data_IF_752274217328
#
_entry.id   IF_752274217328
#
_cell.length_a   1.000
_cell.length_b   1.000
_cell.length_c   1.000
_cell.angle_alpha   90.00
_cell.angle_beta   90.00
_cell.angle_gamma   90.00
#
_symmetry.space_group_name_H-M   'P 1'
#
loop_
_entity.id
_entity.type
_entity.pdbx_description
1 polymer ?
#
# COMPACT_ATOMS: atom_id res chain seq x y z
N UNK A 1 9.49 3.14 -6.74
CA UNK A 1 11.10 2.82 -8.19
C UNK A 1 12.48 3.98 -7.86
N UNK A 2 11.66 5.02 -7.77
CA UNK A 2 12.52 6.63 -7.90
C UNK A 2 13.17 6.53 -6.45
N UNK A 3 12.78 6.22 -5.05
CA UNK A 3 13.31 5.42 -3.92
C UNK A 3 14.23 4.69 -4.37
N UNK A 4 14.08 3.34 -4.71
CA UNK A 4 14.93 2.12 -4.94
C UNK A 4 16.09 2.55 -5.19
N UNK A 5 16.29 3.47 -5.82
CA UNK A 5 17.68 3.85 -6.72
C UNK A 5 18.79 4.03 -6.09
N UNK A 6 18.30 4.26 -4.43
CA UNK A 6 19.29 4.61 -2.78
C UNK A 6 18.59 4.28 -1.84
N UNK A 7 17.56 3.45 -1.73
CA UNK A 7 17.46 2.72 -0.45
C UNK A 7 16.64 1.39 -1.03
N UNK A 8 16.74 0.82 0.00
CA UNK A 8 16.00 -0.91 -0.20
C UNK A 8 14.67 -0.78 0.23
N UNK A 9 13.66 -0.74 -0.93
CA UNK A 9 12.11 -0.60 -0.75
C UNK A 9 11.49 -1.99 -1.10
N UNK A 10 10.45 -2.18 0.08
CA UNK A 10 9.49 -3.11 -0.31
C UNK A 10 8.02 -2.42 -0.13
N UNK A 11 7.59 -2.68 -1.30
CA UNK A 11 6.50 -2.28 -1.57
C UNK A 11 5.30 -3.02 -1.26
N UNK A 12 4.56 -2.97 -0.69
CA UNK A 12 2.53 -3.84 -0.58
C UNK A 12 1.69 -3.23 -1.17
N UNK A 13 0.89 -3.90 -1.77
CA UNK A 13 -0.50 -2.94 -2.16
C UNK A 13 -1.53 -3.78 -1.60
N UNK A 14 -2.50 -2.88 -0.94
CA UNK A 14 -3.36 -3.55 0.02
C UNK A 14 -5.12 -3.02 -1.16
N UNK A 15 -4.73 -2.51 -2.28
CA UNK A 15 -6.06 -2.33 -3.15
C UNK A 15 -6.70 -3.92 -3.21
N UNK A 16 -8.10 -3.29 -3.84
CA UNK A 16 -8.82 -4.67 -3.95
C UNK A 16 -8.75 -5.02 -5.37
N UNK A 17 -8.47 -3.83 -6.12
CA UNK A 17 -8.46 -4.29 -7.07
C UNK A 17 -6.97 -3.37 -7.51
N UNK A 18 -5.82 -3.93 -7.40
CA UNK A 18 -4.77 -2.93 -7.73
C UNK A 18 -4.51 -2.23 -9.39
N UNK A 19 -4.85 -3.83 -10.03
CA UNK A 19 -4.12 -3.81 -11.42
C UNK A 19 -3.04 -3.89 -11.85
N UNK A 20 -1.80 -4.00 -10.47
CA UNK A 20 -0.55 -3.51 -10.34
C UNK A 20 0.10 -4.98 -11.00
N UNK A 21 -0.32 -6.20 -11.23
CA UNK A 21 0.33 -7.16 -11.73
C UNK A 21 0.40 -7.43 -13.18
N UNK A 22 -0.87 -6.87 -13.52
CA UNK A 22 -1.40 -6.31 -15.04
C UNK A 22 -0.42 -5.18 -15.64
N UNK A 23 0.16 -4.50 -15.10
CA UNK A 23 0.77 -3.33 -15.01
C UNK A 23 2.19 -3.95 -15.24
N UNK A 24 2.88 -4.57 -14.59
CA UNK A 24 4.24 -5.01 -14.79
C UNK A 24 4.60 -6.32 -15.16
N UNK A 25 3.29 -6.93 -15.87
CA UNK A 25 3.61 -8.21 -16.65
C UNK A 25 4.35 -9.34 -16.00
N UNK A 26 4.02 -9.14 -14.39
CA UNK A 26 4.85 -10.60 -13.54
C UNK A 26 4.08 -11.61 -13.24
N UNK A 27 4.73 -12.57 -13.21
CA UNK A 27 4.21 -13.68 -12.66
C UNK A 27 5.03 -14.32 -11.34
N UNK A 28 4.19 -14.34 -10.56
CA UNK A 28 4.61 -14.85 -9.30
C UNK A 28 3.93 -15.91 -8.27
N UNK A 29 4.87 -16.58 -8.02
CA UNK A 29 4.87 -17.86 -7.01
C UNK A 29 3.60 -17.69 -5.92
N UNK A 30 3.69 -16.38 -5.32
CA UNK A 30 2.54 -16.43 -3.91
C UNK A 30 2.53 -14.75 -3.85
N UNK A 31 0.99 -14.85 -3.38
CA UNK A 31 0.64 -13.27 -3.13
C UNK A 31 0.66 -12.56 -2.19
N UNK A 32 0.32 -11.99 -1.85
CA UNK A 32 -0.34 -11.34 -0.03
C UNK A 32 -1.56 -11.95 0.27
N UNK A 33 -2.15 -12.92 -0.44
CA UNK A 33 -3.05 -13.99 0.42
C UNK A 33 -2.32 -14.59 1.01
N UNK A 34 -1.41 -15.73 0.58
CA UNK A 34 -0.58 -16.44 0.82
C UNK A 34 0.47 -16.05 2.11
N UNK A 35 0.80 -14.77 2.17
CA UNK A 35 1.51 -14.51 3.32
C UNK A 35 0.78 -13.95 4.92
N UNK A 36 -0.53 -13.87 4.24
CA UNK A 36 -1.65 -13.26 5.27
C UNK A 36 -2.08 -15.13 5.59
N UNK A 37 -2.32 -16.03 5.17
CA UNK A 37 -2.38 -17.17 5.27
C UNK A 37 -1.49 -17.80 6.35
N UNK A 38 -0.31 -17.64 5.32
CA UNK A 38 0.70 -17.62 6.99
C UNK A 38 0.82 -17.49 8.08
N UNK A 39 0.47 -16.10 8.13
CA UNK A 39 0.54 -15.35 9.06
C UNK A 39 -0.66 -15.37 10.28
N UNK A 40 -1.78 -15.75 9.88
CA UNK A 40 -2.66 -16.49 10.82
C UNK A 40 -2.77 -18.11 11.19
N UNK A 41 -2.11 -18.63 10.96
CA UNK A 41 -1.90 -19.78 11.10
C UNK A 41 -0.62 -19.96 11.96
N UNK A 42 -0.21 -18.93 12.68
CA UNK A 42 0.81 -18.78 13.05
C UNK A 42 2.23 -19.25 12.76
N UNK A 43 2.59 -19.21 11.40
CA UNK A 43 3.49 -20.27 10.59
C UNK A 43 4.26 -18.94 10.04
N UNK A 44 4.28 -17.39 10.30
CA UNK A 44 4.88 -16.40 9.97
C UNK A 44 6.11 -16.57 10.43
N UNK A 45 7.07 -16.71 9.74
CA UNK A 45 8.75 -15.87 9.62
C UNK A 45 8.93 -15.44 8.69
N UNK A 46 10.41 -14.31 8.90
CA UNK A 46 10.88 -13.44 7.87
C UNK A 46 11.41 -14.31 6.97
N UNK A 47 12.17 -15.45 7.41
CA UNK A 47 12.20 -16.23 6.42
C UNK A 47 11.76 -16.89 5.29
N UNK A 48 10.28 -17.20 5.35
CA UNK A 48 9.18 -17.17 4.60
C UNK A 48 8.50 -16.50 3.88
N UNK A 49 8.39 -15.70 4.46
CA UNK A 49 7.58 -14.13 3.71
C UNK A 49 8.88 -14.06 2.83
N UNK A 50 9.75 -14.02 2.71
CA UNK A 50 11.35 -13.03 1.81
C UNK A 50 11.05 -14.06 0.72
N UNK A 51 11.38 -15.38 0.59
CA UNK A 51 10.64 -16.28 -0.17
C UNK A 51 9.37 -16.07 -1.40
N UNK A 52 8.60 -15.73 -0.45
CA UNK A 52 7.25 -14.59 -1.39
C UNK A 52 7.34 -13.69 -2.39
N UNK A 53 8.67 -13.12 -1.75
CA UNK A 53 9.06 -11.47 -2.14
C UNK A 53 9.17 -11.94 -3.30
N UNK A 54 8.71 -10.44 -4.73
CA UNK A 54 9.23 -10.75 -5.83
C UNK A 54 9.59 -9.06 -6.16
N UNK A 55 10.37 -9.07 -7.15
CA UNK A 55 11.24 -7.76 -7.69
C UNK A 55 10.87 -7.45 -8.99
N UNK A 56 10.65 -6.04 -8.64
CA UNK A 56 10.65 -5.30 -10.16
C UNK A 56 11.39 -4.21 -10.28
N UNK A 57 12.33 -4.11 -11.36
CA UNK A 57 13.61 -3.32 -11.39
C UNK A 57 14.32 -3.36 -9.96
N UNK A 58 14.51 -2.31 -9.44
CA UNK A 58 15.34 -1.80 -7.82
C UNK A 58 14.32 -1.90 -7.07
N UNK A 59 12.62 -2.56 -6.86
CA UNK A 59 12.03 -2.81 -5.90
C UNK A 59 11.83 -3.75 -5.98
N UNK A 60 11.86 -4.14 -4.48
CA UNK A 60 11.01 -5.59 -4.30
C UNK A 60 9.15 -5.46 -3.79
N UNK A 61 8.93 -5.91 -3.71
CA UNK A 61 7.17 -6.06 -3.72
C UNK A 61 6.74 -7.27 -3.30
N UNK A 62 5.60 -7.11 -2.57
CA UNK A 62 4.13 -8.59 -2.48
C UNK A 62 3.03 -8.50 -3.45
N UNK A 63 3.18 -9.05 -4.38
CA UNK A 63 2.17 -9.37 -5.07
C UNK A 63 0.60 -8.89 -4.37
N UNK A 64 0.09 -8.11 -4.64
CA UNK A 64 -1.02 -7.56 -3.95
C UNK A 64 -2.27 -9.06 -4.13
N UNK A 65 -3.19 -8.97 -3.53
CA UNK A 65 -4.12 -10.16 -3.34
C UNK A 65 -4.45 -10.55 -4.89
N UNK A 66 -5.19 -11.44 -4.75
CA UNK A 66 -5.77 -11.96 -6.39
C UNK A 66 -7.17 -11.75 -6.23
N UNK A 67 -8.01 -12.07 -5.32
CA UNK A 67 -9.16 -11.91 -4.95
C UNK A 67 -9.63 -10.69 -3.89
N UNK A 68 -10.44 -9.86 -3.92
CA UNK A 68 -10.66 -8.60 -3.05
C UNK A 68 -11.00 -9.26 -1.79
N UNK A 69 -11.85 -10.27 -1.87
CA UNK A 69 -12.31 -10.73 -0.49
C UNK A 69 -11.27 -11.31 0.49
N UNK A 70 -10.00 -12.21 0.11
CA UNK A 70 -9.09 -12.12 0.78
C UNK A 70 -8.31 -11.27 1.77
N UNK A 71 -8.70 -10.32 1.39
CA UNK A 71 -8.31 -8.55 2.28
C UNK A 71 -9.51 -8.42 3.49
N UNK A 72 -10.69 -8.64 2.96
CA UNK A 72 -11.86 -8.46 3.74
C UNK A 72 -12.20 -8.89 4.85
N UNK A 73 -11.22 -10.25 4.51
CA UNK A 73 -11.96 -11.17 5.55
C UNK A 73 -10.56 -11.34 6.55
N UNK A 74 -9.67 -10.19 6.63
CA UNK A 74 -8.71 -9.87 7.74
C UNK A 74 -8.81 -8.81 8.63
N UNK A 75 -8.70 -9.04 10.05
CA UNK A 75 -9.15 -8.02 10.90
C UNK A 75 -8.30 -6.76 10.88
N UNK A 76 -8.50 -5.41 10.79
CA UNK A 76 -7.51 -4.48 10.19
C UNK A 76 -6.67 -4.08 11.35
N UNK A 77 -6.35 -4.82 12.64
CA UNK A 77 -5.58 -4.53 13.77
C UNK A 77 -4.57 -5.64 13.02
N UNK A 78 -5.15 -6.83 12.92
CA UNK A 78 -4.36 -7.93 12.38
C UNK A 78 -3.14 -7.53 10.93
N UNK A 79 -3.63 -6.79 10.04
CA UNK A 79 -3.11 -6.07 8.80
C UNK A 79 -2.36 -4.89 9.63
N UNK A 80 -2.39 -4.40 10.30
CA UNK A 80 -1.42 -3.29 11.35
C UNK A 80 0.06 -4.04 11.84
N UNK A 81 -0.46 -5.01 12.76
CA UNK A 81 0.39 -5.88 13.21
C UNK A 81 1.24 -6.48 12.39
N UNK A 82 1.03 -7.31 11.14
CA UNK A 82 1.66 -8.11 10.14
C UNK A 82 2.31 -6.89 9.32
N UNK A 83 1.76 -5.61 9.13
CA UNK A 83 2.91 -4.61 8.44
C UNK A 83 4.07 -4.30 9.43
N UNK A 84 3.85 -3.76 10.73
CA UNK A 84 4.71 -3.54 11.59
C UNK A 84 5.84 -4.58 12.04
N UNK A 85 5.45 -5.72 11.95
CA UNK A 85 6.10 -6.82 12.04
C UNK A 85 7.28 -7.35 10.81
N UNK A 86 6.65 -7.27 9.51
CA UNK A 86 7.67 -7.11 8.05
C UNK A 86 7.86 -5.74 8.96
N UNK A 87 8.36 -4.48 8.78
CA UNK A 87 8.77 -3.22 9.09
C UNK A 87 10.18 -3.60 9.91
N UNK A 88 9.87 -3.78 11.24
CA UNK A 88 10.96 -4.82 12.29
C UNK A 88 11.78 -5.71 11.46
N UNK A 89 11.30 -6.73 10.93
CA UNK A 89 12.04 -7.78 10.67
C UNK A 89 12.69 -7.91 9.18
N UNK A 90 12.15 -7.43 8.48
CA UNK A 90 12.86 -7.28 7.17
C UNK A 90 14.16 -6.43 6.57
N UNK A 91 14.55 -5.54 7.65
CA UNK A 91 15.94 -4.91 6.86
C UNK A 91 15.96 -3.58 5.67
N UNK A 92 14.41 -3.50 5.88
CA UNK A 92 14.26 -2.80 4.53
C UNK A 92 14.27 -1.33 4.94
N UNK A 93 15.32 -0.43 4.00
CA UNK A 93 15.02 1.32 4.68
C UNK A 93 13.90 1.64 4.57
N UNK A 94 12.73 1.02 3.53
CA UNK A 94 11.29 2.04 3.46
C UNK A 94 10.52 0.64 3.14
N UNK A 95 9.15 0.69 4.01
CA UNK A 95 8.52 -0.10 3.81
C UNK A 95 7.05 0.98 2.93
N UNK A 96 6.46 0.88 2.29
CA UNK A 96 5.84 1.82 0.83
C UNK A 96 4.68 0.89 1.00
N UNK A 97 3.26 1.28 1.78
CA UNK A 97 1.95 0.42 2.09
C UNK A 97 0.97 1.26 1.07
N UNK A 98 0.38 0.59 -0.56
CA UNK A 98 -0.84 1.89 -1.00
C UNK A 98 -2.15 1.19 -0.43
N UNK A 99 -2.46 2.11 0.14
CA UNK A 99 -3.97 2.07 0.60
C UNK A 99 -5.21 2.67 -0.32
N UNK A 100 -5.89 1.24 -1.26
CA UNK A 100 -6.91 1.83 -2.15
C UNK A 100 -7.92 2.48 -1.42
N UNK A 101 -8.71 2.01 -0.56
CA UNK A 101 -9.61 2.12 0.19
C UNK A 101 -9.83 3.27 1.83
N UNK A 102 -10.07 4.18 1.58
CA UNK A 102 -9.92 5.19 3.17
C UNK A 102 -11.27 4.76 3.54
N UNK A 103 -11.71 3.09 4.02
CA UNK A 103 -12.65 2.91 4.72
C UNK A 103 -12.09 2.78 6.75
N UNK A 104 -12.52 1.96 7.25
CA UNK A 104 -12.65 1.84 9.03
C UNK A 104 -10.92 0.79 8.85
N UNK A 105 -10.70 0.12 8.21
CA UNK A 105 -9.69 -0.69 8.06
C UNK A 105 -8.42 0.16 7.79
N UNK A 106 -8.78 1.02 7.07
CA UNK A 106 -7.03 1.78 6.86
C UNK A 106 -6.63 2.58 8.04
N UNK A 107 -7.35 2.82 8.83
CA UNK A 107 -6.61 3.80 10.08
C UNK A 107 -5.83 3.02 11.43
N UNK A 108 -6.05 1.74 10.99
CA UNK A 108 -4.59 1.04 12.09
C UNK A 108 -3.23 0.92 11.59
N UNK A 109 -3.51 0.48 9.80
CA UNK A 109 -2.49 0.61 9.02
C UNK A 109 -1.83 2.41 8.88
N UNK A 110 -2.78 3.70 9.07
CA UNK A 110 -2.06 4.86 8.39
C UNK A 110 -1.39 5.08 10.19
N UNK A 111 -2.13 4.57 11.05
CA UNK A 111 -1.47 5.23 12.21
C UNK A 111 0.14 4.66 12.80
N UNK A 112 0.30 3.69 12.23
CA UNK A 112 1.63 2.94 12.73
C UNK A 112 2.54 3.91 11.21
N UNK A 113 2.22 4.51 10.23
CA UNK A 113 3.14 5.14 9.27
C UNK A 113 3.49 6.06 10.04
N UNK A 114 4.64 6.49 9.40
CA UNK A 114 5.62 7.90 9.65
C UNK A 114 5.22 9.18 8.59
N UNK A 115 4.86 8.88 7.92
CA UNK A 115 4.23 9.92 7.09
C UNK A 115 3.41 8.91 5.47
N UNK A 116 2.00 9.63 5.92
CA UNK A 116 0.80 9.64 4.61
C UNK A 116 0.41 10.42 3.47
N UNK A 117 1.11 10.01 1.97
CA UNK A 117 1.19 10.56 1.05
C UNK A 117 -1.07 10.06 1.06
N UNK A 118 -0.70 11.48 0.69
CA UNK A 118 -2.57 11.76 0.30
C UNK A 118 -2.73 12.38 -1.06
N UNK A 119 -2.78 11.65 -2.51
CA UNK A 119 -2.82 12.21 -3.55
C UNK A 119 -4.30 12.78 -4.02
N UNK A 120 -4.74 13.93 -4.03
CA UNK A 120 -5.51 14.86 -4.21
C UNK A 120 -5.55 15.29 -5.83
N UNK A 121 -7.33 15.90 -6.32
CA UNK A 121 -7.38 16.28 -7.31
C UNK A 121 -7.82 17.63 -7.41
N UNK A 122 -7.95 18.51 -7.96
CA UNK A 122 -8.62 20.01 -7.96
C UNK A 122 -10.19 20.15 -8.63
N UNK A 123 -11.08 18.94 -8.34
CA UNK A 123 -12.09 18.86 -8.37
C UNK A 123 -12.97 18.89 -7.01
N UNK A 124 -13.98 19.64 -7.13
CA UNK A 124 -15.26 19.44 -5.69
C UNK A 124 -15.31 17.98 -5.36
N UNK A 125 -15.50 16.94 -5.97
CA UNK A 125 -15.77 15.62 -5.13
C UNK A 125 -14.56 15.27 -4.54
N UNK A 126 -13.52 15.40 -5.07
CA UNK A 126 -12.41 15.47 -4.50
C UNK A 126 -12.42 16.14 -3.18
N UNK A 127 -12.27 17.33 -3.33
CA UNK A 127 -12.06 18.18 -1.51
C UNK A 127 -13.50 17.58 -0.83
N UNK A 128 -14.68 17.54 -1.28
CA UNK A 128 -15.67 17.37 -0.53
C UNK A 128 -15.40 15.81 0.14
N UNK A 129 -14.43 14.82 -0.48
CA UNK A 129 -14.02 13.83 0.50
C UNK A 129 -12.81 13.76 0.94
N UNK A 130 -12.28 14.63 1.43
CA UNK A 130 -11.02 14.88 1.94
C UNK A 130 -11.62 15.26 3.50
N UNK A 131 -12.61 16.74 3.13
CA UNK A 131 -12.78 17.19 4.41
C UNK A 131 -13.65 16.17 5.00
N UNK A 132 -14.71 14.91 4.59
CA UNK A 132 -15.51 13.57 5.30
C UNK A 132 -14.57 13.26 5.73
N UNK A 133 -13.12 12.67 5.38
CA UNK A 133 -11.82 12.04 5.96
C UNK A 133 -11.51 12.69 7.34
N UNK A 134 -11.42 14.05 6.88
CA UNK A 134 -10.91 14.87 8.11
C UNK A 134 -11.57 14.86 9.18
N UNK A 135 -12.87 15.28 9.16
CA UNK A 135 -13.98 15.15 9.88
C UNK A 135 -13.85 13.92 10.83
N UNK A 136 -13.75 12.77 9.82
CA UNK A 136 -13.73 11.07 10.46
C UNK A 136 -12.42 11.51 11.38
N UNK A 137 -11.24 11.66 11.18
CA UNK A 137 -10.46 11.61 11.67
C UNK A 137 -9.83 12.52 12.80
N UNK A 138 -10.71 13.73 13.38
CA UNK A 138 -11.24 14.23 13.94
C UNK A 138 -12.13 13.69 15.50
N UNK A 139 -13.01 12.93 14.57
CA UNK A 139 -13.66 11.88 15.44
C UNK A 139 -13.93 10.75 16.30
N UNK A 140 -12.54 10.23 15.46
CA UNK A 140 -11.95 9.45 15.66
C UNK A 140 -10.73 9.21 16.73
N UNK A 141 -10.42 10.59 17.18
CA UNK A 141 -9.62 11.00 17.71
C UNK A 141 -8.02 10.68 17.49
N UNK A 142 -7.46 10.81 15.84
CA UNK A 142 -6.90 9.67 15.55
C UNK A 142 -5.62 11.46 15.12
N UNK A 143 -5.44 11.94 15.71
CA UNK A 143 -4.56 13.73 15.69
C UNK A 143 -3.48 13.26 15.43
N UNK A 144 -2.80 11.75 15.52
CA UNK A 144 -1.68 11.23 15.24
C UNK A 144 -1.27 11.18 13.81
N UNK A 145 -2.56 10.55 13.19
CA UNK A 145 -2.68 10.46 11.52
C UNK A 145 -2.70 11.49 10.55
N UNK A 146 -3.54 12.15 11.34
CA UNK A 146 -4.01 14.03 10.53
C UNK A 146 -2.61 14.15 10.83
N UNK A 147 -2.01 14.61 11.73
CA UNK A 147 -0.56 15.10 11.89
C UNK A 147 0.60 14.62 10.88
N UNK A 148 0.63 13.86 9.99
CA UNK A 148 1.86 12.81 9.07
C UNK A 148 1.00 13.05 7.69
N UNK A 149 -0.34 13.23 7.82
CA UNK A 149 -0.97 13.44 6.05
C UNK A 149 -0.09 14.49 5.62
N UNK A 150 0.41 14.31 3.96
CA UNK A 150 0.92 14.98 3.52
C UNK A 150 0.20 15.22 1.84
N UNK A 151 -0.74 16.25 1.82
CA UNK A 151 -1.60 16.31 0.40
C UNK A 151 -0.50 16.36 -0.49
N UNK A 152 -0.78 15.15 -1.62
CA UNK A 152 -0.01 15.83 -2.70
C UNK A 152 -1.10 15.88 -4.11
N UNK A 153 -0.67 17.33 -4.37
CA UNK A 153 -1.87 17.56 -5.88
C UNK A 153 -0.95 16.64 -7.30
N UNK A 154 -1.79 15.97 -7.93
CA UNK A 154 -1.91 14.82 -8.79
C UNK A 154 -2.04 15.69 -9.95
N UNK A 155 -0.99 15.75 -11.00
CA UNK A 155 -0.89 16.59 -12.38
C UNK A 155 -2.38 16.13 -13.33
N UNK A 156 -3.09 16.84 -13.89
CA UNK A 156 -4.20 16.26 -14.52
C UNK A 156 -3.62 15.98 -16.01
N UNK A 157 -3.83 14.85 -16.18
CA UNK A 157 -4.06 13.92 -17.46
C UNK A 157 -5.41 14.34 -18.13
N UNK A 158 -5.13 14.43 -19.30
CA UNK A 158 -6.05 14.99 -20.41
C UNK A 158 -6.50 13.88 -21.33
N UNK A 159 -5.58 12.48 -21.30
CA UNK A 159 -5.42 11.58 -22.46
C UNK A 159 -5.82 10.44 -21.36
N UNK A 160 -5.94 9.06 -22.43
CA UNK A 160 -5.67 7.94 -21.92
C UNK A 160 -4.17 7.29 -22.43
N UNK A 161 -3.23 7.02 -20.92
CA UNK A 161 -2.02 6.88 -21.45
C UNK A 161 -2.00 5.40 -21.85
N UNK A 162 -1.43 4.71 -22.87
CA UNK A 162 -1.17 3.80 -22.86
C UNK A 162 -0.03 2.78 -22.44
N UNK A 163 -0.02 1.78 -21.81
CA UNK A 163 1.12 0.88 -20.65
C UNK A 163 2.14 0.99 -20.62
N UNK A 164 2.94 1.38 -22.07
CA UNK A 164 3.97 1.95 -22.43
C UNK A 164 4.73 3.01 -22.00
N UNK A 165 3.86 4.33 -22.52
CA UNK A 165 4.05 5.35 -21.58
C UNK A 165 4.09 5.56 -20.72
N UNK A 166 3.24 4.99 -19.92
CA UNK A 166 2.83 4.96 -18.53
C UNK A 166 4.10 4.39 -17.46
N UNK A 167 4.40 3.05 -17.99
CA UNK A 167 6.38 2.09 -17.54
C UNK A 167 7.24 3.34 -17.52
N UNK A 168 7.40 4.10 -18.82
CA UNK A 168 8.27 5.06 -19.20
C UNK A 168 8.38 5.96 -17.95
N UNK A 169 7.16 6.07 -17.66
CA UNK A 169 7.35 7.13 -16.44
C UNK A 169 7.45 7.25 -14.99
N UNK A 170 7.70 5.68 -14.80
CA UNK A 170 8.03 4.97 -13.15
C UNK A 170 9.45 4.82 -12.91
N UNK A 171 10.25 4.81 -14.27
CA UNK A 171 11.22 4.32 -14.50
C UNK A 171 12.27 5.24 -14.53
#
# INVERSE_FOLDING_TARGET
>A
QVMAKKESVLYLNLEEYSGFTRLIDSEYKADLSDVLYLYRQGGYNWMKLKSMISNWGNMDYIPPVRYAEDLSQVAPEDMAQLIDRIARESGYDRLVVDVGQMGRGALPVLSMCNVVYMPVREDYISAAKIEEFEEYLEEADDAGVRDRIQKLRLPRHTGIMKREGYLEQLT
#
